data_IF_610169139627
#
_entry.id   IF_610169139627
#
_cell.length_a   1.000
_cell.length_b   1.000
_cell.length_c   1.000
_cell.angle_alpha   90.00
_cell.angle_beta   90.00
_cell.angle_gamma   90.00
#
_symmetry.space_group_name_H-M   'P 1'
#
loop_
_entity.id
_entity.type
_entity.pdbx_description
1 polymer ?
#
# COMPACT_ATOMS: atom_id res chain seq x y z
N UNK A 1 0.16 -9.87 2.68
CA UNK A 1 -0.41 -8.95 2.83
C UNK A 1 0.09 -7.74 3.91
N UNK A 2 0.48 -8.73 4.82
CA UNK A 2 1.89 -7.31 5.59
C UNK A 2 2.93 -6.53 4.61
N UNK A 3 3.15 -7.12 3.68
CA UNK A 3 4.25 -6.48 2.35
C UNK A 3 3.13 -5.46 1.65
N UNK A 4 2.26 -4.94 1.35
CA UNK A 4 1.23 -4.48 0.70
C UNK A 4 1.00 -3.31 1.94
N UNK A 5 0.63 -3.70 2.85
CA UNK A 5 0.19 -2.79 4.53
C UNK A 5 1.51 -2.56 5.06
N UNK A 6 2.68 -2.61 4.53
CA UNK A 6 4.05 -2.26 5.55
C UNK A 6 4.52 -1.63 4.40
N UNK A 7 4.77 -2.67 3.03
CA UNK A 7 5.89 -1.83 1.95
C UNK A 7 5.28 -0.75 0.93
N UNK A 8 4.39 -1.50 0.22
CA UNK A 8 3.67 -0.58 -1.01
C UNK A 8 3.00 0.62 -0.57
N UNK A 9 1.45 0.61 0.01
CA UNK A 9 1.10 1.36 0.53
C UNK A 9 1.26 2.55 1.42
N UNK A 10 2.22 2.27 2.48
CA UNK A 10 3.13 3.23 3.07
C UNK A 10 4.10 4.74 1.92
N UNK A 11 4.70 3.44 1.30
CA UNK A 11 5.32 4.60 0.39
C UNK A 11 4.44 5.16 -0.55
N UNK A 12 3.59 4.67 -1.61
CA UNK A 12 2.56 5.28 -2.13
C UNK A 12 1.93 6.57 -1.73
N UNK A 13 1.22 6.15 -0.44
CA UNK A 13 0.30 7.02 0.63
C UNK A 13 1.68 8.57 0.72
N UNK A 14 3.10 7.91 1.40
CA UNK A 14 3.80 9.10 1.22
C UNK A 14 3.81 9.78 0.31
N UNK A 15 4.58 9.69 -0.78
CA UNK A 15 4.83 10.13 -2.15
C UNK A 15 3.58 11.08 -2.71
N UNK A 16 2.34 10.32 -2.40
CA UNK A 16 1.27 11.28 -2.90
C UNK A 16 1.37 12.44 -1.66
N UNK A 17 1.13 12.11 -0.43
CA UNK A 17 1.18 12.73 0.55
C UNK A 17 1.93 14.54 0.04
N UNK A 18 3.49 14.01 -0.30
CA UNK A 18 4.47 15.12 -0.46
C UNK A 18 4.31 15.86 -1.60
N UNK A 19 3.54 14.59 -2.73
CA UNK A 19 3.25 15.55 -3.55
C UNK A 19 2.17 16.98 -4.13
N UNK A 20 1.15 16.57 -3.10
CA UNK A 20 0.03 17.06 -2.87
C UNK A 20 0.84 18.83 -1.88
N UNK A 21 1.50 18.63 -0.80
CA UNK A 21 2.25 19.82 0.09
C UNK A 21 2.62 19.88 -0.89
N UNK A 22 3.71 19.75 -1.96
CA UNK A 22 4.46 20.07 -2.68
C UNK A 22 3.53 21.22 -4.06
N UNK A 23 2.28 21.20 -3.93
CA UNK A 23 1.41 21.31 -4.65
C UNK A 23 0.77 22.50 -4.16
N UNK A 24 0.71 22.38 -2.86
CA UNK A 24 0.04 23.76 -1.78
C UNK A 24 -1.14 23.50 -1.25
N UNK A 25 -1.71 21.81 -1.66
CA UNK A 25 -2.98 21.85 -1.69
C UNK A 25 -3.65 22.02 -0.16
N UNK A 26 -2.63 21.23 0.69
CA UNK A 26 -2.73 21.38 2.13
C UNK A 26 -1.14 21.14 2.65
N UNK A 27 -0.84 21.24 4.29
CA UNK A 27 -0.11 21.30 4.81
C UNK A 27 -0.09 20.17 5.82
N UNK A 28 1.14 19.00 6.08
CA UNK A 28 1.19 18.27 7.10
C UNK A 28 0.17 17.87 7.85
N UNK A 29 0.64 19.43 8.94
CA UNK A 29 -1.15 19.75 9.94
C UNK A 29 -2.28 19.51 9.78
N UNK A 30 -2.76 19.98 8.74
CA UNK A 30 -4.22 19.89 8.29
C UNK A 30 -4.02 18.77 8.15
N UNK A 31 -3.68 17.68 7.40
CA UNK A 31 -3.88 16.35 7.58
C UNK A 31 -4.07 15.42 8.85
N UNK A 32 -2.77 15.45 9.61
CA UNK A 32 -3.20 15.27 10.62
C UNK A 32 -4.09 15.24 11.50
N UNK A 33 -4.73 16.87 11.60
CA UNK A 33 -6.09 17.36 12.31
C UNK A 33 -7.09 16.27 11.68
N UNK A 34 -7.32 15.95 10.00
CA UNK A 34 -8.11 15.39 10.06
C UNK A 34 -8.19 13.77 10.53
N UNK A 35 -7.19 13.38 9.98
CA UNK A 35 -6.88 12.26 10.38
C UNK A 35 -6.70 12.20 11.79
N UNK A 36 -7.05 12.75 13.29
CA UNK A 36 -7.54 13.02 14.18
C UNK A 36 -9.00 13.38 14.82
N UNK A 37 -9.50 14.00 13.91
CA UNK A 37 -11.13 13.93 14.41
C UNK A 37 -11.47 13.82 12.92
N UNK A 38 -11.04 12.52 11.93
CA UNK A 38 -12.46 11.92 11.40
C UNK A 38 -12.94 11.07 12.15
N UNK A 39 -14.25 10.85 11.85
CA UNK A 39 -15.15 9.79 12.08
C UNK A 39 -15.73 8.67 12.23
N UNK A 40 -15.08 8.12 12.84
CA UNK A 40 -14.38 6.48 12.45
C UNK A 40 -15.61 5.56 13.22
N UNK A 41 -15.56 4.28 12.70
CA UNK A 41 -16.78 3.31 13.74
C UNK A 41 -16.34 2.87 14.43
N UNK A 42 -17.46 2.64 15.85
CA UNK A 42 -17.07 1.86 16.88
C UNK A 42 -15.94 0.90 17.00
N UNK A 43 -15.96 0.31 16.13
CA UNK A 43 -14.88 -1.31 15.63
C UNK A 43 -14.00 -1.00 15.49
N UNK A 44 -13.54 0.55 14.73
CA UNK A 44 -12.58 1.17 14.21
C UNK A 44 -12.00 2.08 14.92
N UNK A 45 -12.56 2.42 15.71
CA UNK A 45 -11.73 3.13 16.71
C UNK A 45 -10.29 2.98 17.89
N UNK A 46 -10.24 1.25 17.64
CA UNK A 46 -9.63 0.78 18.07
C UNK A 46 -7.88 0.63 17.17
N UNK A 47 -8.35 0.62 15.42
CA UNK A 47 -7.35 0.80 15.10
C UNK A 47 -7.11 2.60 14.52
N UNK A 48 -7.51 3.23 15.26
CA UNK A 48 -6.95 5.11 14.62
C UNK A 48 -5.88 4.77 14.19
N UNK A 49 -5.43 5.54 13.07
CA UNK A 49 -4.56 6.03 12.50
C UNK A 49 -3.85 7.12 13.17
N UNK A 50 -2.40 6.97 13.65
CA UNK A 50 -1.25 7.81 14.40
C UNK A 50 -1.31 8.92 13.58
N UNK A 51 -0.63 10.25 13.64
CA UNK A 51 -0.10 11.38 13.41
C UNK A 51 0.79 10.66 12.45
N UNK A 52 1.61 11.25 11.55
CA UNK A 52 2.26 10.49 10.31
C UNK A 52 3.43 12.08 10.28
N UNK A 53 4.75 11.54 10.64
CA UNK A 53 5.63 13.16 10.54
C UNK A 53 6.20 12.66 9.25
N UNK A 54 6.62 13.96 9.26
CA UNK A 54 7.80 14.79 7.69
C UNK A 54 8.83 13.79 7.66
N UNK A 55 9.01 13.12 8.27
CA UNK A 55 10.63 12.07 8.21
C UNK A 55 10.11 11.41 8.05
N UNK A 56 8.70 10.42 8.08
CA UNK A 56 7.64 9.12 7.62
C UNK A 56 7.61 9.26 6.14
N UNK A 57 7.13 10.31 5.77
CA UNK A 57 6.66 10.66 4.19
C UNK A 57 8.06 10.46 3.30
N UNK A 58 9.09 11.45 3.50
CA UNK A 58 10.24 11.19 3.06
C UNK A 58 11.27 9.70 3.04
N UNK A 59 11.07 9.35 3.50
CA UNK A 59 11.80 7.88 4.34
C UNK A 59 10.47 6.92 3.23
N UNK A 60 9.41 7.02 3.17
CA UNK A 60 8.05 5.91 2.52
C UNK A 60 7.90 5.26 3.57
N UNK A 61 7.96 5.25 5.02
CA UNK A 61 7.69 4.31 6.01
C UNK A 61 6.98 5.37 7.03
N UNK A 62 5.37 5.25 6.70
CA UNK A 62 4.65 5.78 7.43
C UNK A 62 4.77 4.74 8.72
N UNK A 63 4.79 5.37 9.91
CA UNK A 63 4.61 3.90 11.26
C UNK A 63 3.16 3.77 11.36
N UNK A 64 2.36 3.02 10.96
CA UNK A 64 1.39 2.52 11.35
C UNK A 64 1.51 0.87 11.71
N UNK A 65 0.44 0.14 12.11
CA UNK A 65 0.17 -1.17 12.08
C UNK A 65 -0.19 -1.49 10.76
N UNK A 66 -0.62 -3.10 11.15
CA UNK A 66 -1.11 -3.11 9.30
C UNK A 66 -2.64 -2.72 9.16
N UNK A 67 -3.49 -3.09 10.32
CA UNK A 67 -4.62 -2.86 10.59
C UNK A 67 -4.83 -0.88 10.70
N UNK A 68 -4.32 -0.61 10.83
CA UNK A 68 -3.69 1.67 10.93
C UNK A 68 -3.53 1.70 9.91
N UNK A 69 -2.89 0.99 8.90
CA UNK A 69 -2.55 1.52 7.29
C UNK A 69 -3.75 1.00 6.55
N UNK A 70 -4.10 0.05 6.78
CA UNK A 70 -5.66 0.01 6.05
C UNK A 70 -6.34 1.05 6.10
N UNK A 71 -7.06 1.22 7.37
CA UNK A 71 -7.90 2.03 7.73
C UNK A 71 -7.39 3.35 7.48
N UNK A 72 -6.55 4.02 7.51
CA UNK A 72 -6.13 5.19 6.93
C UNK A 72 -6.52 5.18 5.31
N UNK A 73 -5.61 4.06 4.72
CA UNK A 73 -6.05 4.02 3.12
C UNK A 73 -7.19 4.14 2.94
N UNK A 74 -8.33 3.60 3.27
CA UNK A 74 -9.51 3.72 3.08
C UNK A 74 -9.94 4.91 3.14
N UNK A 75 -9.39 5.37 4.60
CA UNK A 75 -10.49 6.73 4.38
C UNK A 75 -9.70 7.97 4.07
N UNK A 76 -8.86 7.74 3.57
CA UNK A 76 -7.66 8.56 3.11
C UNK A 76 -8.22 9.75 1.68
N UNK A 77 -9.33 9.07 0.84
CA UNK A 77 -9.38 9.81 0.09
C UNK A 77 -10.81 10.87 0.16
N UNK A 78 -11.19 10.56 1.74
CA UNK A 78 -12.80 10.80 1.73
C UNK A 78 -11.87 12.38 2.91
N UNK A 79 -10.70 12.08 3.37
CA UNK A 79 -9.96 13.06 3.99
C UNK A 79 -9.36 14.43 3.66
N UNK A 80 -8.85 13.76 2.72
CA UNK A 80 -8.50 14.93 1.13
C UNK A 80 -9.33 15.43 0.17
N UNK A 81 -10.56 14.99 -0.13
CA UNK A 81 -11.50 15.24 -0.86
C UNK A 81 -11.61 16.66 -1.22
N UNK A 82 -11.56 17.49 -0.06
CA UNK A 82 -11.71 18.77 0.38
C UNK A 82 -10.88 19.50 -0.10
N UNK A 83 -9.76 19.27 -0.15
CA UNK A 83 -8.31 19.82 -1.01
C UNK A 83 -7.87 19.60 -1.71
N UNK A 84 -8.13 18.75 -3.01
CA UNK A 84 -7.85 18.29 -3.71
C UNK A 84 -8.51 18.78 -5.03
N UNK A 85 -8.01 19.52 -6.19
CA UNK A 85 -9.12 19.85 -7.06
C UNK A 85 -8.87 18.34 -8.24
N UNK A 86 -10.53 18.12 -9.13
CA UNK A 86 -10.55 17.24 -9.79
C UNK A 86 -9.37 16.89 -10.51
N UNK A 87 -8.69 17.67 -11.49
CA UNK A 87 -7.88 17.62 -12.25
C UNK A 87 -6.43 16.80 -12.12
N UNK A 88 -6.33 17.17 -11.10
CA UNK A 88 -5.28 16.14 -10.45
C UNK A 88 -4.79 14.56 -9.91
N UNK A 89 -3.88 13.71 -10.55
CA UNK A 89 -3.85 12.82 -10.40
C UNK A 89 -3.57 11.64 -8.96
N UNK A 90 -4.78 11.29 -8.45
CA UNK A 90 -5.16 10.47 -7.42
C UNK A 90 -5.19 9.15 -7.85
N UNK A 91 -5.60 8.84 -9.08
CA UNK A 91 -5.97 7.94 -9.87
C UNK A 91 -4.80 7.14 -9.51
N UNK A 92 -3.60 7.04 -9.58
CA UNK A 92 -2.76 5.61 -9.08
C UNK A 92 -3.22 4.99 -7.98
N UNK A 93 -3.19 5.83 -6.93
CA UNK A 93 -3.68 5.49 -5.38
C UNK A 93 -5.19 4.99 -5.32
N UNK A 94 -6.10 5.71 -6.36
CA UNK A 94 -7.36 4.86 -6.40
C UNK A 94 -7.21 3.57 -7.35
N UNK A 95 -6.58 3.32 -8.21
CA UNK A 95 -6.02 2.07 -8.38
C UNK A 95 -5.63 0.85 -7.66
N UNK A 96 -4.71 1.23 -6.85
CA UNK A 96 -4.33 0.85 -5.57
C UNK A 96 -4.78 -0.14 -4.68
N UNK A 97 -5.48 0.83 -4.47
CA UNK A 97 -6.73 0.43 -3.44
C UNK A 97 -8.14 -0.52 -4.15
N UNK A 98 -8.13 -0.87 -5.65
CA UNK A 98 -9.14 -1.37 -5.93
C UNK A 98 -7.94 -3.00 -5.71
N UNK A 99 -7.04 -2.80 -5.64
CA UNK A 99 -5.55 -4.16 -6.44
C UNK A 99 -5.80 -4.49 -4.97
N UNK A 100 -6.01 -3.77 -3.83
CA UNK A 100 -5.48 -4.09 -2.13
C UNK A 100 -6.83 -4.59 -1.89
N UNK A 101 -8.15 -4.34 -2.40
CA UNK A 101 -9.93 -4.69 -2.54
C UNK A 101 -10.00 -6.03 -2.58
N UNK A 102 -9.06 -6.59 -3.95
CA UNK A 102 -9.26 -7.67 -4.44
C UNK A 102 -8.19 -8.96 -4.09
N UNK A 103 -7.40 -8.28 -3.48
CA UNK A 103 -6.18 -9.20 -2.59
C UNK A 103 -6.91 -9.39 -1.74
N UNK A 104 -7.63 -8.88 -0.29
CA UNK A 104 -8.40 -9.62 0.33
C UNK A 104 -9.50 -9.82 0.49
N UNK A 105 -9.80 -10.38 -0.89
CA UNK A 105 -11.46 -11.00 -0.72
C UNK A 105 -10.63 -12.76 -0.16
N UNK A 106 -11.76 -12.98 0.67
CA UNK A 106 -11.68 -14.14 1.11
C UNK A 106 -11.94 -15.67 -0.21
N UNK A 107 -12.73 -15.35 -1.26
CA UNK A 107 -12.48 -15.89 -2.37
C UNK A 107 -12.41 -14.90 -3.61
N UNK A 108 -11.23 -15.58 -4.56
CA UNK A 108 -11.19 -14.75 -6.37
C UNK A 108 -11.62 -15.49 -7.17
N UNK A 109 -12.61 -15.15 -7.62
CA UNK A 109 -13.19 -15.87 -9.04
C UNK A 109 -12.03 -15.64 -10.17
N UNK A 110 -12.22 -16.37 -11.06
CA UNK A 110 -11.16 -16.30 -12.41
C UNK A 110 -11.39 -14.85 -13.00
N UNK A 111 -12.81 -14.31 -13.32
CA UNK A 111 -12.14 -12.94 -13.58
C UNK A 111 -11.88 -12.35 -13.02
N UNK A 112 -11.60 -11.90 -11.08
CA UNK A 112 -11.32 -11.27 -10.70
C UNK A 112 -9.65 -11.35 -10.68
N UNK A 113 -9.43 -12.40 -11.17
CA UNK A 113 -7.88 -12.76 -11.49
C UNK A 113 -6.69 -11.79 -12.62
N UNK A 114 -8.21 -11.58 -13.95
CA UNK A 114 -7.91 -10.96 -15.08
C UNK A 114 -8.24 -9.71 -14.67
N UNK A 115 -9.10 -9.20 -14.18
CA UNK A 115 -9.33 -7.75 -13.24
C UNK A 115 -8.27 -7.52 -12.31
N UNK A 116 -7.43 -8.09 -12.23
CA UNK A 116 -6.37 -8.03 -10.64
C UNK A 116 -4.94 -7.92 -11.89
N UNK A 117 -4.37 -8.45 -12.64
CA UNK A 117 -4.10 -8.13 -13.74
C UNK A 117 -3.77 -7.00 -14.69
N UNK A 118 -5.36 -6.46 -15.11
CA UNK A 118 -5.37 -5.38 -15.46
C UNK A 118 -4.80 -3.93 -15.19
N UNK A 119 -5.31 -4.09 -13.74
CA UNK A 119 -5.35 -3.13 -12.84
C UNK A 119 -4.03 -2.96 -12.09
N UNK A 120 -3.31 -3.78 -12.12
CA UNK A 120 -1.95 -3.84 -12.11
C UNK A 120 -1.24 -3.17 -13.02
N UNK A 121 -1.43 -3.40 -13.92
CA UNK A 121 -0.47 -2.88 -15.42
C UNK A 121 -1.01 -1.62 -15.62
N UNK A 122 -2.33 -1.03 -15.40
CA UNK A 122 -2.99 0.28 -15.06
C UNK A 122 -2.04 1.18 -13.91
N UNK A 123 -1.64 0.35 -12.78
CA UNK A 123 -1.03 1.26 -11.65
C UNK A 123 0.33 1.28 -11.89
N UNK A 124 1.24 0.73 -12.67
CA UNK A 124 2.16 0.49 -12.85
C UNK A 124 2.29 1.73 -14.04
N UNK A 125 1.78 2.02 -15.08
CA UNK A 125 1.61 3.12 -16.10
C UNK A 125 1.43 4.20 -15.19
N UNK A 126 0.40 4.39 -14.31
CA UNK A 126 0.40 5.82 -13.81
C UNK A 126 1.36 6.21 -12.53
N UNK A 127 1.40 5.16 -12.17
CA UNK A 127 2.64 5.67 -10.85
C UNK A 127 4.07 5.85 -11.65
N UNK A 128 4.06 5.57 -12.75
CA UNK A 128 5.30 6.09 -13.68
C UNK A 128 5.31 7.29 -14.32
N UNK A 129 3.94 7.56 -14.89
CA UNK A 129 3.93 8.60 -15.05
C UNK A 129 3.93 9.97 -14.56
N UNK A 130 3.20 9.80 -13.25
CA UNK A 130 2.87 10.84 -11.99
C UNK A 130 4.35 10.88 -11.03
N UNK A 131 4.32 9.84 -10.77
CA UNK A 131 5.94 9.95 -9.60
C UNK A 131 6.81 9.82 -10.14
N UNK A 132 7.63 9.48 -11.30
CA UNK A 132 8.60 9.32 -11.48
C UNK A 132 9.32 10.63 -12.24
N UNK A 133 9.00 11.40 -12.83
CA UNK A 133 9.33 12.21 -13.18
C UNK A 133 10.34 13.04 -12.23
N UNK A 134 10.16 13.11 -10.79
CA UNK A 134 11.06 13.50 -9.87
C UNK A 134 12.06 13.14 -9.15
N UNK A 135 12.65 11.97 -9.50
CA UNK A 135 13.20 11.37 -8.72
C UNK A 135 15.01 10.45 -9.37
N UNK A 136 15.70 10.40 -8.98
CA UNK A 136 16.88 9.92 -8.90
C UNK A 136 16.77 8.38 -8.16
N UNK A 137 17.45 7.37 -8.84
CA UNK A 137 18.04 6.08 -8.28
C UNK A 137 17.51 5.38 -6.96
N UNK A 138 16.85 4.33 -7.37
CA UNK A 138 16.42 3.33 -6.40
C UNK A 138 14.88 3.91 -5.60
N UNK A 139 13.97 2.99 -5.97
CA UNK A 139 13.94 1.66 -6.41
C UNK A 139 12.40 1.42 -6.84
N UNK A 140 12.32 1.16 -8.13
CA UNK A 140 10.80 0.75 -9.39
C UNK A 140 11.17 -1.10 -9.13
N UNK A 141 12.00 -1.75 -8.74
CA UNK A 141 12.25 -3.19 -8.49
C UNK A 141 11.42 -3.71 -8.04
N UNK A 142 11.46 -2.86 -6.70
CA UNK A 142 10.71 -3.59 -5.49
C UNK A 142 8.59 -3.73 -6.19
N UNK A 143 8.36 -2.61 -6.22
CA UNK A 143 7.63 -2.24 -6.01
C UNK A 143 6.62 -3.14 -7.96
N UNK A 144 7.25 -3.19 -8.88
CA UNK A 144 7.23 -4.24 -10.11
C UNK A 144 7.65 -5.99 -9.70
N UNK A 145 8.43 -6.18 -8.80
CA UNK A 145 8.85 -7.36 -8.36
C UNK A 145 8.09 -7.83 -8.00
N UNK A 146 6.83 -7.59 -7.11
CA UNK A 146 6.25 -7.71 -5.68
C UNK A 146 4.95 -7.85 -6.81
N UNK A 147 4.66 -6.85 -7.15
CA UNK A 147 3.62 -7.11 -8.27
C UNK A 147 3.10 -8.32 -8.85
N UNK A 148 4.84 -8.68 -9.52
CA UNK A 148 4.80 -9.81 -10.54
C UNK A 148 4.74 -11.01 -9.70
N UNK A 149 5.23 -10.64 -8.22
CA UNK A 149 5.07 -12.63 -7.73
C UNK A 149 4.31 -12.66 -6.77
N UNK A 150 3.18 -11.55 -6.66
CA UNK A 150 2.05 -11.92 -6.08
C UNK A 150 0.87 -12.80 -6.62
N UNK A 151 1.37 -13.47 -7.86
CA UNK A 151 0.67 -14.59 -8.58
C UNK A 151 -0.10 -15.25 -7.07
N UNK A 152 -1.29 -16.10 -7.77
CA UNK A 152 -2.78 -16.60 -6.93
C UNK A 152 -2.53 -16.48 -5.46
N UNK A 153 -2.02 -15.78 -4.64
CA UNK A 153 -1.78 -16.02 -2.93
C UNK A 153 -3.15 -16.61 -2.26
N UNK A 154 -2.82 -17.81 -2.32
CA UNK A 154 -3.49 -18.83 -0.77
C UNK A 154 -2.69 -19.53 -0.06
N UNK A 155 -1.16 -19.82 -0.41
CA UNK A 155 -0.59 -20.62 0.14
C UNK A 155 0.44 -20.22 1.23
N UNK A 156 0.47 -19.05 1.08
CA UNK A 156 1.46 -17.73 2.20
C UNK A 156 0.86 -17.29 3.26
N UNK A 157 -0.21 -17.51 3.70
CA UNK A 157 -0.93 -16.44 4.97
C UNK A 157 -0.22 -16.65 5.97
N UNK A 158 0.04 -15.65 7.20
CA UNK A 158 0.09 -15.76 8.67
C UNK A 158 -0.40 -14.82 9.07
N UNK A 159 -2.14 -14.00 8.82
CA UNK A 159 -2.34 -13.26 10.10
C UNK A 159 -2.98 -13.79 10.85
N UNK A 160 -3.23 -15.18 10.58
CA UNK A 160 -4.24 -16.11 11.57
C UNK A 160 -3.43 -16.56 13.02
N UNK A 161 -1.82 -16.06 12.78
CA UNK A 161 -1.19 -16.59 13.78
C UNK A 161 0.18 -15.36 14.29
N UNK A 162 -0.21 -14.55 15.28
CA UNK A 162 1.07 -13.76 15.60
C UNK A 162 0.80 -13.93 17.50
N UNK A 163 2.49 -13.84 17.97
CA UNK A 163 3.35 -14.87 18.23
C UNK A 163 3.57 -15.48 19.25
N UNK A 164 3.31 -17.26 19.00
CA UNK A 164 4.63 -17.70 19.59
C UNK A 164 5.86 -17.95 18.67
N UNK A 165 6.90 -17.98 19.42
CA UNK A 165 8.51 -17.47 18.98
C UNK A 165 8.58 -18.41 18.56
N UNK A 166 8.12 -19.59 18.20
CA UNK A 166 8.78 -20.84 17.50
C UNK A 166 8.77 -20.36 16.27
N UNK A 167 7.54 -20.02 15.37
CA UNK A 167 6.69 -20.23 14.37
C UNK A 167 7.54 -18.85 13.18
N UNK A 168 8.07 -17.83 13.81
CA UNK A 168 8.51 -16.51 13.05
C UNK A 168 9.95 -17.12 12.61
N UNK A 169 10.61 -18.23 13.03
CA UNK A 169 11.95 -18.78 12.58
C UNK A 169 12.01 -19.53 11.52
N UNK A 170 10.78 -20.45 11.27
CA UNK A 170 9.97 -21.02 9.91
C UNK A 170 9.33 -20.28 9.18
N UNK A 171 9.17 -19.46 9.17
CA UNK A 171 8.66 -18.30 7.89
C UNK A 171 9.90 -17.64 7.08
N UNK A 172 11.10 -16.94 8.19
CA UNK A 172 12.22 -16.77 7.60
C UNK A 172 12.81 -17.84 6.96
N UNK A 173 12.48 -19.30 7.44
CA UNK A 173 13.47 -20.27 6.51
C UNK A 173 12.71 -20.10 4.91
N UNK A 174 12.13 -19.94 4.75
CA UNK A 174 10.72 -20.22 3.36
C UNK A 174 10.99 -19.12 2.54
N UNK A 175 11.47 -18.05 2.88
CA UNK A 175 11.97 -17.17 1.57
C UNK A 175 13.10 -17.80 1.14
N UNK A 176 14.07 -18.39 1.31
CA UNK A 176 15.09 -19.13 0.43
C UNK A 176 14.70 -20.06 -0.61
N UNK A 177 12.83 -20.10 -0.75
CA UNK A 177 12.53 -20.97 -1.76
C UNK A 177 12.12 -20.38 -3.12
N UNK A 178 12.22 -18.73 -2.95
CA UNK A 178 12.24 -18.45 -4.00
C UNK A 178 13.20 -18.26 -4.88
N UNK A 179 14.32 -18.54 -4.53
CA UNK A 179 15.62 -18.24 -5.34
C UNK A 179 15.87 -19.66 -6.09
N UNK A 180 14.57 -20.82 -6.07
CA UNK A 180 15.31 -22.06 -6.66
C UNK A 180 14.51 -22.11 -7.84
N UNK A 181 13.51 -21.22 -8.30
CA UNK A 181 13.02 -21.59 -9.45
C UNK A 181 13.84 -20.53 -10.69
N UNK A 182 14.70 -19.91 -10.42
CA UNK A 182 15.25 -19.78 -11.62
C UNK A 182 16.27 -20.82 -12.20
N UNK A 183 16.29 -21.91 -11.79
CA UNK A 183 16.83 -22.89 -12.68
C UNK A 183 15.79 -24.05 -13.42
N UNK A 184 14.97 -23.76 -13.68
CA UNK A 184 13.93 -24.61 -14.29
C UNK A 184 13.33 -23.53 -15.79
N UNK A 185 13.92 -23.16 -16.51
CA UNK A 185 13.82 -21.79 -17.55
C UNK A 185 15.11 -22.14 -18.12
N UNK A 186 15.84 -23.34 -18.62
CA UNK A 186 16.24 -23.19 -20.22
C UNK A 186 15.63 -24.05 -21.47
#
# INVERSE_FOLDING_TARGET
MHDLLEGILPLVISKMILHFIKRKFFTLDQLNNKIKNFKYGYREIVNKPCSIDYKQLINGKINQTAAQMWLLAVNLPIMISSFIDESDSVWCFTVLLRICRIVFLDSISQFQVYLLQELIEEFVIEYKENFFQSYKENDPKSVLVFIKLLGPLKPFWCMRLEPSTAISSLCKGKSKIVSTLHLLSQ
#
